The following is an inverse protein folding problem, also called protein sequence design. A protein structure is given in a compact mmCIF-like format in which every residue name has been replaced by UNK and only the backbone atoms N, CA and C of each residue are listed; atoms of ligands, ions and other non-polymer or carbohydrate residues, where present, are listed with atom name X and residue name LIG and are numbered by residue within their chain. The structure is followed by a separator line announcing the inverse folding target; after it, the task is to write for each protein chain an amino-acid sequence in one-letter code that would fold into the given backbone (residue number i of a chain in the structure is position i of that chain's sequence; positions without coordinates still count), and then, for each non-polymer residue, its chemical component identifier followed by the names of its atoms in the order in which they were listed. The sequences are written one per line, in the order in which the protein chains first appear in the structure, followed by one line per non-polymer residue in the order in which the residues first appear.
data_IF_680933613492
#
_entry.id   IF_680933613492
#
_cell.length_a   1.000
_cell.length_b   1.000
_cell.length_c   1.000
_cell.angle_alpha   90.00
_cell.angle_beta   90.00
_cell.angle_gamma   90.00
#
_symmetry.space_group_name_H-M   'P 1'
#
loop_
_entity.id
_entity.type
_entity.pdbx_description
1 polymer ?
#
# COMPACT_ATOMS: atom_id res chain seq x y z
N UNK A 1 12.34 15.99 11.48
CA UNK A 1 12.02 16.88 10.68
C UNK A 1 10.65 17.31 10.69
N UNK A 2 9.79 17.11 9.60
CA UNK A 2 8.37 16.90 9.06
C UNK A 2 7.26 17.56 10.34
N UNK A 3 7.19 17.18 11.16
CA UNK A 3 6.36 17.69 12.71
C UNK A 3 6.93 19.04 12.89
N UNK A 4 8.02 19.23 13.11
CA UNK A 4 8.91 20.51 13.53
C UNK A 4 8.85 21.27 12.52
N UNK A 5 8.66 21.14 11.50
CA UNK A 5 8.38 22.77 10.46
C UNK A 5 7.23 22.11 9.48
N UNK A 6 6.20 21.88 10.05
CA UNK A 6 4.70 21.38 9.81
C UNK A 6 3.94 21.95 10.85
N UNK A 7 3.61 22.77 11.22
CA UNK A 7 2.80 23.00 12.79
C UNK A 7 1.58 22.73 12.40
N UNK A 8 0.74 22.10 11.56
CA UNK A 8 -0.39 21.54 11.27
C UNK A 8 -0.75 19.75 10.81
N UNK A 9 0.61 19.35 11.24
CA UNK A 9 0.84 17.87 11.06
C UNK A 9 -0.53 17.41 11.77
N UNK A 10 -0.93 17.88 13.09
CA UNK A 10 -1.80 17.50 13.75
C UNK A 10 -3.40 17.24 13.11
N UNK A 11 -3.46 18.21 12.33
CA UNK A 11 -4.26 17.98 11.04
C UNK A 11 -4.44 16.97 10.13
N UNK A 12 -3.73 15.86 9.60
CA UNK A 12 -3.37 15.01 8.79
C UNK A 12 -4.37 14.05 9.57
N UNK A 13 -5.55 14.34 8.39
CA UNK A 13 -6.40 12.80 8.83
C UNK A 13 -6.03 11.39 8.28
N UNK A 14 -4.98 11.40 6.66
CA UNK A 14 -5.09 10.41 6.26
C UNK A 14 -3.27 10.17 5.69
N UNK A 15 -2.86 9.09 5.45
CA UNK A 15 -1.51 8.88 4.90
C UNK A 15 -1.84 7.91 4.03
N UNK A 16 -1.30 7.56 3.14
CA UNK A 16 -0.83 6.85 2.00
C UNK A 16 0.46 6.88 1.42
N UNK A 17 0.79 5.41 1.65
CA UNK A 17 2.06 4.92 1.86
C UNK A 17 2.45 3.90 1.03
N UNK A 18 3.94 3.41 0.22
CA UNK A 18 4.19 2.45 -0.50
C UNK A 18 3.63 0.86 0.71
N UNK A 19 4.38 -0.16 -0.04
CA UNK A 19 4.26 -1.36 0.47
C UNK A 19 5.26 -1.61 1.88
N UNK A 20 5.51 -0.87 2.88
CA UNK A 20 5.97 -1.75 4.25
C UNK A 20 5.53 -1.37 4.88
N UNK A 21 5.26 -2.45 5.79
CA UNK A 21 4.51 -2.79 6.79
C UNK A 21 5.17 -2.12 8.27
N UNK A 22 6.65 -1.83 8.10
CA UNK A 22 7.25 -1.22 9.45
C UNK A 22 7.51 0.13 9.20
N UNK A 23 7.74 0.53 7.79
CA UNK A 23 7.09 2.08 7.43
C UNK A 23 5.76 2.10 8.03
N UNK A 24 4.65 1.45 8.09
CA UNK A 24 2.87 1.60 7.87
C UNK A 24 2.91 1.65 9.76
N UNK A 25 3.88 0.56 10.06
CA UNK A 25 3.26 0.58 11.78
C UNK A 25 3.97 1.86 12.68
N UNK A 26 5.28 2.58 12.39
CA UNK A 26 6.04 4.07 12.55
C UNK A 26 5.17 5.02 12.48
N UNK A 27 4.36 5.01 11.27
CA UNK A 27 3.53 5.88 11.07
C UNK A 27 2.32 6.11 11.85
N UNK A 28 1.49 5.31 11.96
CA UNK A 28 0.94 4.57 12.98
C UNK A 28 1.29 4.87 14.40
N UNK A 29 1.97 4.66 14.73
CA UNK A 29 2.48 5.44 16.63
C UNK A 29 2.60 6.75 16.45
N UNK A 30 3.65 7.38 14.53
CA UNK A 30 3.96 8.66 14.94
C UNK A 30 2.55 9.48 14.84
N UNK A 31 1.18 9.54 13.97
CA UNK A 31 0.22 9.89 13.67
C UNK A 31 -1.14 9.15 14.20
N UNK A 32 -1.38 9.02 15.38
CA UNK A 32 -2.60 7.91 15.47
C UNK A 32 -3.84 8.26 15.88
N UNK A 33 -4.20 9.90 15.33
CA UNK A 33 -5.23 10.40 14.88
C UNK A 33 -5.71 9.99 13.53
N UNK A 34 -4.51 9.64 12.34
CA UNK A 34 -5.02 9.74 11.13
C UNK A 34 -4.57 8.09 10.78
N UNK A 35 -5.76 7.79 9.42
CA UNK A 35 -5.30 6.30 8.93
C UNK A 35 -4.51 6.27 8.58
N UNK A 36 -3.63 5.29 8.58
CA UNK A 36 -2.54 4.92 7.17
C UNK A 36 -3.33 4.08 6.47
N UNK A 37 -2.99 4.07 5.02
CA UNK A 37 -3.44 3.18 4.22
C UNK A 37 -2.43 2.90 3.21
N UNK A 38 -2.18 1.96 2.49
CA UNK A 38 -1.22 1.29 1.79
C UNK A 38 -1.86 1.58 0.22
N UNK A 39 -0.77 2.66 -0.58
CA UNK A 39 -1.25 2.89 -1.84
C UNK A 39 -2.03 1.60 -2.97
N UNK A 40 -3.13 1.92 -3.42
CA UNK A 40 -3.91 1.00 -4.13
C UNK A 40 -2.80 0.32 -5.35
N UNK A 41 -2.14 2.02 -6.42
CA UNK A 41 -1.57 1.62 -7.15
C UNK A 41 -0.07 0.95 -6.42
N UNK A 42 0.36 1.19 -5.77
CA UNK A 42 1.75 0.33 -5.56
C UNK A 42 1.42 -0.72 -5.02
N UNK A 43 0.19 -1.20 -4.57
CA UNK A 43 -0.33 -2.81 -4.26
C UNK A 43 -0.69 -3.50 -5.58
N UNK A 44 -1.30 -2.71 -6.62
CA UNK A 44 -1.61 -3.37 -7.91
C UNK A 44 -0.20 -3.75 -8.30
N UNK A 45 0.51 -2.75 -8.98
CA UNK A 45 2.28 -3.12 -9.31
C UNK A 45 2.63 -3.88 -8.34
N UNK A 46 3.05 -4.07 -7.53
CA UNK A 46 2.90 -5.84 -6.72
C UNK A 46 3.14 -6.80 -6.94
N UNK A 47 1.19 -6.51 -7.18
CA UNK A 47 0.71 -8.21 -7.36
C UNK A 47 1.19 -8.62 -8.69
N UNK A 48 1.01 -7.52 -10.09
CA UNK A 48 1.68 -7.53 -11.57
C UNK A 48 2.92 -7.97 -11.12
N UNK A 49 3.69 -7.43 -10.65
CA UNK A 49 5.13 -8.36 -10.25
C UNK A 49 5.41 -9.65 -9.76
N UNK A 50 4.58 -9.79 -8.88
CA UNK A 50 4.41 -11.25 -7.99
C UNK A 50 3.78 -12.14 -9.20
N UNK A 51 2.92 -12.07 -9.84
CA UNK A 51 2.59 -12.64 -10.90
C UNK A 51 3.45 -12.89 -12.05
N UNK A 52 4.12 -11.69 -12.30
CA UNK A 52 5.51 -12.07 -13.53
C UNK A 52 7.00 -13.08 -12.89
N UNK A 53 7.00 -13.07 -11.71
CA UNK A 53 7.76 -13.82 -10.87
C UNK A 53 7.90 -15.09 -11.06
N UNK A 54 8.52 -16.04 -10.90
CA UNK A 54 9.06 -17.26 -10.44
C UNK A 54 8.55 -17.94 -8.78
N UNK A 55 8.58 -16.73 -7.96
CA UNK A 55 8.27 -16.75 -6.61
C UNK A 55 6.57 -17.32 -6.41
N UNK A 56 5.63 -17.41 -7.45
CA UNK A 56 4.05 -17.64 -7.31
C UNK A 56 3.98 -18.46 -8.89
N UNK A 57 3.80 -19.81 -8.68
CA UNK A 57 3.01 -20.22 -9.89
C UNK A 57 2.10 -20.50 -9.82
N UNK A 58 1.62 -18.81 -10.96
CA UNK A 58 0.16 -18.93 -11.54
C UNK A 58 0.33 -18.86 -12.82
N UNK A 59 -0.48 -19.84 -13.36
CA UNK A 59 -0.51 -20.31 -15.13
C UNK A 59 -0.72 -19.01 -15.65
N UNK A 60 -0.11 -18.69 -16.97
CA UNK A 60 -0.13 -17.56 -17.87
C UNK A 60 -1.27 -17.30 -18.01
N UNK A 61 -2.68 -17.95 -18.17
CA UNK A 61 -4.03 -17.87 -18.24
C UNK A 61 -4.67 -17.62 -17.28
N UNK A 62 -4.51 -17.59 -16.29
CA UNK A 62 -5.17 -16.95 -15.10
C UNK A 62 -4.40 -15.79 -14.44
N UNK A 63 -3.27 -15.10 -14.78
CA UNK A 63 -2.74 -13.85 -14.75
C UNK A 63 -3.58 -12.75 -14.20
N UNK A 64 -4.23 -12.82 -15.72
CA UNK A 64 -5.06 -11.44 -15.42
C UNK A 64 -6.67 -11.96 -14.86
N UNK A 65 -6.71 -13.04 -14.51
CA UNK A 65 -8.28 -12.90 -13.68
C UNK A 65 -7.89 -12.80 -12.32
N UNK A 66 -6.51 -13.24 -12.20
CA UNK A 66 -5.99 -12.98 -10.37
C UNK A 66 -6.05 -11.49 -10.14
N UNK A 67 -5.59 -10.95 -11.54
CA UNK A 67 -5.07 -9.64 -10.95
C UNK A 67 -6.68 -8.67 -10.75
N UNK A 68 -7.37 -9.01 -11.72
CA UNK A 68 -8.63 -8.32 -11.41
C UNK A 68 -9.84 -8.79 -10.40
N UNK A 69 -9.36 -10.19 -10.15
CA UNK A 69 -9.29 -10.11 -8.25
C UNK A 69 -8.69 -9.30 -7.40
N UNK A 70 -7.50 -9.18 -7.54
CA UNK A 70 -6.90 -8.42 -6.58
C UNK A 70 -7.81 -7.01 -6.29
N UNK A 71 -7.72 -6.51 -7.83
CA UNK A 71 -8.36 -5.11 -7.89
C UNK A 71 -9.75 -5.07 -7.47
N UNK A 72 -10.67 -5.67 -7.47
CA UNK A 72 -12.12 -5.81 -6.82
C UNK A 72 -11.97 -5.93 -5.34
N UNK A 73 -10.75 -6.03 -4.80
CA UNK A 73 -10.86 -5.92 -3.19
C UNK A 73 -10.35 -4.79 -2.81
N UNK A 74 -9.54 -4.12 -4.00
CA UNK A 74 -8.72 -2.83 -3.26
C UNK A 74 -9.74 -1.40 -4.13
N UNK A 75 -10.88 -1.72 -4.93
CA UNK A 75 -11.67 -0.75 -5.28
C UNK A 75 -13.06 -1.45 -4.86
#
# INVERSE_FOLDING_TARGET
YFKKTNDSWVSIESLVIDKDFAEMAALQAEFPAASVFLCQFHALRYIRRILGSRGYFVPLKLRDEVEELFRSLIY
#
